data_IF_624441220029
#
_entry.id   IF_624441220029
#
_cell.length_a   1.000
_cell.length_b   1.000
_cell.length_c   1.000
_cell.angle_alpha   90.00
_cell.angle_beta   90.00
_cell.angle_gamma   90.00
#
_symmetry.space_group_name_H-M   'P 1'
#
loop_
_entity.id
_entity.type
_entity.pdbx_description
1 polymer ?
#
# COMPACT_ATOMS: atom_id res chain seq x y z
N UNK A 1 -17.98 13.37 19.61
CA UNK A 1 -16.86 13.47 20.93
C UNK A 1 -17.02 12.10 21.49
N UNK A 2 -18.09 11.97 22.38
CA UNK A 2 -17.91 10.85 22.92
C UNK A 2 -17.57 9.19 22.67
N UNK A 3 -18.02 9.22 21.57
CA UNK A 3 -18.14 8.05 21.10
C UNK A 3 -16.49 7.32 20.99
N UNK A 4 -15.62 8.44 19.97
CA UNK A 4 -14.41 8.18 20.03
C UNK A 4 -13.51 8.01 20.93
N UNK A 5 -13.45 9.05 22.02
CA UNK A 5 -12.92 8.97 23.23
C UNK A 5 -13.18 7.62 24.07
N UNK A 6 -14.34 7.01 24.44
CA UNK A 6 -14.62 5.50 24.75
C UNK A 6 -14.36 4.66 24.36
N UNK A 7 -14.08 5.07 22.67
CA UNK A 7 -13.38 3.54 21.56
C UNK A 7 -11.76 3.80 22.27
N UNK A 8 -11.58 4.61 22.26
CA UNK A 8 -9.98 5.26 22.39
C UNK A 8 -9.50 4.01 23.88
N UNK A 9 -9.84 4.81 24.62
CA UNK A 9 -9.80 4.55 26.05
C UNK A 9 -10.08 2.98 26.45
N UNK A 10 -11.08 2.36 25.57
CA UNK A 10 -11.36 0.66 25.52
C UNK A 10 -10.00 0.30 24.88
N UNK A 11 -9.50 0.47 23.73
CA UNK A 11 -8.45 0.19 22.67
C UNK A 11 -7.22 0.34 23.64
N UNK A 12 -6.93 1.42 24.22
CA UNK A 12 -5.73 1.45 25.16
C UNK A 12 -5.61 0.52 26.26
N UNK A 13 -6.70 0.55 27.04
CA UNK A 13 -6.92 -0.40 27.99
C UNK A 13 -6.82 -2.03 27.75
N UNK A 14 -7.44 -2.64 26.30
CA UNK A 14 -7.29 -4.13 25.85
C UNK A 14 -5.77 -3.88 25.44
N UNK A 15 -4.92 -2.82 24.94
CA UNK A 15 -3.52 -2.74 24.74
C UNK A 15 -2.52 -2.94 25.89
N UNK A 16 -3.21 -2.89 27.13
CA UNK A 16 -1.94 -2.89 28.06
C UNK A 16 -1.71 -1.19 28.69
N UNK A 17 -1.86 -0.11 27.76
CA UNK A 17 -1.51 0.91 28.05
C UNK A 17 -2.68 1.73 29.35
N UNK A 18 -2.46 2.66 29.37
CA UNK A 18 -2.97 3.12 30.54
C UNK A 18 -4.45 4.41 30.13
N UNK A 19 -5.79 3.94 30.21
CA UNK A 19 -6.59 4.91 29.14
C UNK A 19 -6.67 6.39 29.91
N UNK A 20 -6.63 6.47 31.08
CA UNK A 20 -6.68 7.72 31.94
C UNK A 20 -5.65 8.39 31.33
N UNK A 21 -4.55 8.01 30.96
CA UNK A 21 -2.92 9.01 30.34
C UNK A 21 -3.89 9.24 28.77
N UNK A 22 -4.84 9.20 28.96
CA UNK A 22 -5.19 9.66 27.06
C UNK A 22 -6.01 11.15 27.35
N UNK A 23 -4.84 12.01 26.37
CA UNK A 23 -5.11 13.29 26.26
C UNK A 23 -5.29 14.56 25.33
N UNK A 24 -5.98 13.40 24.12
CA UNK A 24 -6.18 13.40 22.85
C UNK A 24 -6.71 13.34 22.06
N UNK A 25 -7.87 13.12 21.38
CA UNK A 25 -7.83 12.10 19.92
C UNK A 25 -8.29 13.27 18.99
N UNK A 26 -7.46 12.65 17.94
CA UNK A 26 -7.36 13.79 17.01
C UNK A 26 -8.32 12.88 15.79
N UNK A 27 -9.00 13.55 14.39
CA UNK A 27 -9.23 12.60 13.32
C UNK A 27 -7.90 13.23 12.75
N UNK A 28 -7.42 12.09 11.67
CA UNK A 28 -6.18 11.93 10.75
C UNK A 28 -6.78 12.05 9.24
N UNK A 29 -6.90 12.99 8.51
CA UNK A 29 -6.99 13.21 7.27
C UNK A 29 -6.02 12.36 6.22
N UNK A 30 -7.24 12.09 4.92
CA UNK A 30 -6.40 11.09 4.10
C UNK A 30 -6.79 9.82 4.15
N UNK A 31 -6.96 9.45 4.73
CA UNK A 31 -7.37 8.22 4.40
C UNK A 31 -8.92 7.61 3.88
N UNK A 32 -9.33 6.95 2.69
CA UNK A 32 -11.10 7.25 1.93
C UNK A 32 -11.34 5.62 2.52
N UNK A 33 -10.72 4.87 3.27
CA UNK A 33 -11.42 3.33 3.96
C UNK A 33 -11.83 3.07 5.09
N UNK A 34 -10.53 3.93 6.39
CA UNK A 34 -10.47 3.38 7.32
C UNK A 34 -11.18 4.86 8.07
N UNK A 35 -11.47 4.33 9.47
CA UNK A 35 -11.55 5.77 10.45
C UNK A 35 -10.17 5.67 10.97
N UNK A 36 -9.49 6.70 11.30
CA UNK A 36 -7.71 6.74 11.81
C UNK A 36 -8.08 7.70 12.61
N UNK A 37 -7.40 7.49 13.37
CA UNK A 37 -7.33 8.64 14.94
C UNK A 37 -6.16 8.87 16.02
N UNK A 38 -5.44 9.78 15.58
CA UNK A 38 -4.13 10.07 16.65
C UNK A 38 -4.44 9.87 17.71
N UNK A 39 -4.07 9.16 18.62
CA UNK A 39 -4.14 9.00 20.26
C UNK A 39 -2.63 9.97 20.91
N UNK A 40 -3.45 10.77 21.94
CA UNK A 40 -2.04 11.44 22.55
C UNK A 40 -2.35 10.90 23.75
N UNK A 41 -1.11 10.71 24.46
CA UNK A 41 -0.97 10.03 26.37
C UNK A 41 -0.57 11.32 26.78
N UNK A 42 -0.32 11.43 28.27
CA UNK A 42 0.00 12.59 28.82
C UNK A 42 1.38 12.44 28.88
N UNK A 43 2.36 11.33 29.04
CA UNK A 43 3.48 10.76 28.53
C UNK A 43 4.13 11.45 27.55
N UNK A 44 3.24 11.75 26.34
CA UNK A 44 3.77 12.37 25.30
C UNK A 44 3.83 11.35 24.10
N UNK A 45 3.55 9.84 24.58
CA UNK A 45 3.18 8.87 23.37
C UNK A 45 1.93 9.43 22.67
N UNK A 46 2.26 8.81 21.53
CA UNK A 46 1.68 9.14 20.10
C UNK A 46 1.42 7.71 19.37
N UNK A 47 -0.12 7.30 19.26
CA UNK A 47 -0.42 6.28 18.89
C UNK A 47 -1.19 6.12 17.64
N UNK A 48 -1.66 5.78 16.84
CA UNK A 48 -2.77 5.56 15.35
C UNK A 48 -3.79 4.47 15.89
N UNK A 49 -4.89 4.92 15.83
CA UNK A 49 -6.09 4.10 15.49
C UNK A 49 -6.45 3.76 15.00
N UNK A 50 -6.32 2.91 13.63
CA UNK A 50 -7.53 2.30 12.57
C UNK A 50 -8.53 1.75 13.14
N UNK A 51 -9.95 2.05 12.53
CA UNK A 51 -10.83 0.96 12.49
C UNK A 51 -11.61 1.04 11.13
N UNK A 52 -11.42 -0.48 10.67
CA UNK A 52 -12.31 -0.46 9.21
C UNK A 52 -14.03 0.01 9.25
N UNK A 53 -14.23 0.35 8.07
CA UNK A 53 -15.67 0.44 8.00
C UNK A 53 -16.45 -0.84 8.69
N UNK A 54 -18.02 -0.82 8.72
CA UNK A 54 -18.67 -1.61 8.97
C UNK A 54 -18.52 -2.69 8.30
N UNK A 55 -18.95 -4.27 8.34
CA UNK A 55 -19.13 -5.13 7.06
C UNK A 55 -19.60 -5.00 6.06
N UNK A 56 -20.81 -3.97 6.11
CA UNK A 56 -22.08 -4.19 5.43
C UNK A 56 -21.67 -2.93 4.43
N UNK A 57 -20.58 -2.17 4.39
CA UNK A 57 -20.08 -0.93 3.85
C UNK A 57 -19.37 -1.66 2.28
N UNK A 58 -19.98 -0.99 1.49
CA UNK A 58 -19.59 -1.65 -0.17
C UNK A 58 -17.62 -1.50 -0.28
N UNK A 59 -17.02 -2.48 -0.24
CA UNK A 59 -15.26 -2.46 -0.75
C UNK A 59 -15.27 -3.16 -1.86
N UNK A 60 -13.83 -3.38 -2.25
CA UNK A 60 -13.64 -4.40 -3.54
C UNK A 60 -12.85 -5.53 -2.42
N UNK A 61 -13.01 -6.98 -3.06
CA UNK A 61 -12.94 -8.34 -2.56
C UNK A 61 -11.64 -7.90 -1.51
N UNK A 62 -10.68 -7.79 -2.22
CA UNK A 62 -9.21 -7.68 -1.29
C UNK A 62 -9.22 -6.93 -0.56
N UNK A 63 -10.23 -6.13 0.03
CA UNK A 63 -9.78 -4.96 1.32
C UNK A 63 -10.85 -5.78 2.46
N UNK A 64 -10.85 -6.59 2.35
CA UNK A 64 -11.45 -7.51 3.37
C UNK A 64 -10.65 -7.95 4.25
N UNK A 65 -10.39 -7.50 5.73
CA UNK A 65 -9.14 -7.39 6.85
C UNK A 65 -7.88 -6.97 6.40
N UNK A 66 -7.90 -5.99 5.93
CA UNK A 66 -7.16 -5.27 5.74
C UNK A 66 -6.16 -4.78 6.68
N UNK A 67 -6.69 -4.41 8.05
CA UNK A 67 -6.04 -4.47 9.08
C UNK A 67 -4.78 -5.66 9.48
N UNK A 68 -5.19 -6.63 9.09
CA UNK A 68 -4.49 -7.68 9.48
C UNK A 68 -3.09 -7.94 8.46
N UNK A 69 -3.20 -7.51 7.20
CA UNK A 69 -2.29 -7.05 6.39
C UNK A 69 -1.22 -6.03 6.64
N UNK A 70 -1.71 -5.27 7.50
CA UNK A 70 -1.34 -4.14 7.98
C UNK A 70 -0.01 -4.13 9.33
N UNK A 71 -0.89 -5.13 9.94
CA UNK A 71 0.03 -5.28 10.68
C UNK A 71 1.63 -6.48 10.56
N UNK A 72 0.96 -7.29 9.64
CA UNK A 72 2.08 -8.11 9.19
C UNK A 72 2.96 -7.53 8.40
N UNK A 73 2.30 -6.23 7.87
CA UNK A 73 3.30 -5.13 7.19
C UNK A 73 4.23 -4.42 8.64
N UNK A 74 3.59 -4.16 9.47
CA UNK A 74 4.36 -3.46 10.80
C UNK A 74 5.49 -4.14 11.35
N UNK A 75 4.99 -6.05 11.51
CA UNK A 75 6.27 -6.84 11.92
C UNK A 75 7.31 -7.03 10.65
N UNK A 76 7.07 -7.04 9.70
CA UNK A 76 7.75 -7.43 8.86
C UNK A 76 8.90 -6.09 8.32
N UNK A 77 8.41 -4.80 8.29
CA UNK A 77 9.22 -3.82 8.70
C UNK A 77 9.98 -3.15 10.18
N UNK A 78 9.30 -3.95 10.87
CA UNK A 78 10.74 -3.81 12.29
C UNK A 78 11.64 -5.00 11.71
N UNK A 79 11.33 -6.55 11.43
CA UNK A 79 12.12 -7.18 11.33
C UNK A 79 13.66 -6.66 10.29
N UNK A 80 12.72 -5.71 9.29
CA UNK A 80 13.81 -5.61 8.36
C UNK A 80 14.79 -4.08 8.35
N UNK A 81 14.01 -3.64 10.19
CA UNK A 81 14.98 -2.31 10.02
C UNK A 81 14.25 -1.44 9.51
N UNK A 82 13.47 -1.14 8.74
CA UNK A 82 12.79 -0.12 8.40
C UNK A 82 12.03 0.88 9.43
N UNK A 83 11.77 1.92 8.83
CA UNK A 83 11.04 2.97 9.56
C UNK A 83 9.30 2.91 9.24
N UNK A 84 8.74 2.45 10.02
CA UNK A 84 7.42 2.40 9.78
C UNK A 84 7.02 2.16 11.01
N UNK A 85 5.59 2.70 11.29
CA UNK A 85 4.88 2.20 12.52
C UNK A 85 5.30 0.46 13.05
N UNK A 86 5.00 0.88 14.16
CA UNK A 86 4.88 -0.72 15.24
C UNK A 86 3.59 -1.08 15.90
N UNK A 87 3.14 -2.30 15.08
CA UNK A 87 1.39 -2.93 15.68
C UNK A 87 2.08 -3.39 17.35
N UNK A 88 1.01 -2.46 17.79
CA UNK A 88 0.78 -2.42 19.08
C UNK A 88 -0.12 -3.36 20.00
N UNK A 89 -1.44 -3.73 19.22
CA UNK A 89 -2.70 -4.30 19.32
C UNK A 89 -3.50 -4.25 17.76
N UNK A 90 -3.89 -5.64 17.83
CA UNK A 90 -4.59 -5.88 16.99
C UNK A 90 -6.10 -6.81 17.43
N UNK A 91 -7.25 -5.77 17.79
CA UNK A 91 -7.84 -7.02 18.76
C UNK A 91 -9.14 -6.23 18.09
N UNK A 92 -10.22 -6.50 18.98
CA UNK A 92 -11.94 -5.83 18.55
C UNK A 92 -12.25 -7.38 18.38
N UNK A 93 -13.49 -7.16 19.24
CA UNK A 93 -14.49 -8.60 18.61
C UNK A 93 -14.32 -8.86 17.09
N UNK A 94 -15.11 -9.68 16.20
CA UNK A 94 -15.66 -10.11 14.61
C UNK A 94 -16.36 -8.64 14.44
N UNK A 95 -17.20 -7.41 15.31
CA UNK A 95 -18.23 -6.87 14.69
C UNK A 95 -17.38 -5.69 14.94
N UNK A 96 -16.06 -5.31 15.85
CA UNK A 96 -15.06 -4.12 15.81
C UNK A 96 -13.82 -4.10 16.26
N UNK A 97 -13.57 -4.65 14.47
CA UNK A 97 -11.69 -4.76 14.23
C UNK A 97 -10.98 -3.64 14.91
N UNK A 98 -9.62 -3.75 15.00
CA UNK A 98 -9.13 -2.44 15.20
C UNK A 98 -7.61 -2.60 15.05
N UNK A 99 -6.68 -1.96 14.68
CA UNK A 99 -5.67 -1.75 15.08
C UNK A 99 -4.54 -0.41 15.44
N UNK A 100 -4.04 -0.34 16.60
CA UNK A 100 -3.72 -0.12 17.33
C UNK A 100 -2.02 0.19 16.82
N UNK A 101 -1.12 1.36 16.72
CA UNK A 101 0.23 1.35 16.33
C UNK A 101 0.99 2.93 16.85
N UNK A 102 2.16 2.77 16.34
CA UNK A 102 2.96 3.67 17.25
C UNK A 102 2.80 4.44 16.21
N UNK A 103 2.39 6.12 16.30
CA UNK A 103 2.64 7.22 15.19
C UNK A 103 4.21 7.59 15.14
N UNK A 104 4.46 7.72 13.42
CA UNK A 104 5.23 7.86 12.89
C UNK A 104 6.03 9.34 13.08
N UNK A 105 7.14 10.06 12.97
CA UNK A 105 7.35 11.04 13.12
C UNK A 105 7.60 12.03 11.66
N UNK A 106 7.20 12.99 11.30
CA UNK A 106 7.31 13.80 9.69
C UNK A 106 5.99 14.04 9.40
N UNK A 107 5.81 14.41 8.18
CA UNK A 107 4.63 14.76 7.93
C UNK A 107 4.49 14.06 6.55
N UNK A 108 3.50 13.75 5.69
CA UNK A 108 3.53 13.02 4.36
C UNK A 108 4.33 13.81 3.45
N UNK A 109 4.89 13.28 2.23
CA UNK A 109 6.43 14.03 1.62
C UNK A 109 5.12 14.96 0.41
N UNK A 110 4.36 14.63 0.03
CA UNK A 110 2.51 15.42 -0.48
C UNK A 110 2.86 17.18 0.22
N UNK A 111 3.12 17.22 1.60
CA UNK A 111 2.91 18.60 2.12
C UNK A 111 4.44 19.08 2.87
N UNK A 112 5.50 17.82 2.78
CA UNK A 112 6.54 17.96 3.25
C UNK A 112 7.65 19.15 2.63
N UNK A 113 7.11 18.65 0.85
CA UNK A 113 7.85 19.81 -0.14
C UNK A 113 9.15 19.92 -0.34
N UNK A 114 9.86 18.89 -0.23
CA UNK A 114 11.49 18.93 -0.02
C UNK A 114 11.72 19.44 -1.16
N UNK A 115 12.73 20.20 -1.13
CA UNK A 115 13.94 21.01 -2.12
C UNK A 115 14.59 19.60 -3.27
N UNK A 116 14.95 19.89 -4.31
CA UNK A 116 15.54 19.19 -5.48
C UNK A 116 16.89 18.42 -4.45
N UNK A 117 17.50 19.01 -3.43
CA UNK A 117 18.81 18.43 -3.30
C UNK A 117 18.22 17.32 -2.12
N UNK A 118 17.27 17.86 -1.19
CA UNK A 118 16.53 17.06 0.02
C UNK A 118 15.96 15.74 -0.41
N UNK A 119 15.46 16.05 -2.27
CA UNK A 119 14.78 15.23 -2.60
C UNK A 119 15.41 13.89 -3.28
N UNK A 120 16.81 13.79 -3.59
CA UNK A 120 17.84 13.31 -4.12
C UNK A 120 17.47 12.38 -3.10
N UNK A 121 18.16 12.90 -2.38
CA UNK A 121 18.78 12.39 -0.49
C UNK A 121 17.88 11.52 -0.09
N UNK A 122 16.32 11.78 0.03
CA UNK A 122 15.39 10.66 0.25
C UNK A 122 15.28 10.01 -0.62
N UNK A 123 15.08 10.22 -2.20
CA UNK A 123 14.39 9.12 -2.51
C UNK A 123 15.67 7.85 -2.91
N UNK A 124 17.16 8.12 -2.34
CA UNK A 124 18.22 7.63 -2.15
C UNK A 124 18.31 6.49 -0.61
N UNK A 125 17.57 7.31 0.81
CA UNK A 125 17.25 6.70 1.53
C UNK A 125 16.38 5.49 1.39
N UNK A 126 15.02 5.99 0.19
CA UNK A 126 13.58 5.46 0.41
C UNK A 126 14.11 3.96 -0.30
N UNK A 127 15.31 4.07 -1.60
CA UNK A 127 15.36 3.15 -2.43
C UNK A 127 16.19 2.13 -1.06
N UNK A 128 16.91 2.22 -0.36
CA UNK A 128 17.47 1.44 0.80
C UNK A 128 16.64 0.98 1.62
N UNK A 129 15.77 1.60 2.44
CA UNK A 129 14.41 0.99 2.76
C UNK A 129 13.51 0.08 2.19
N UNK A 130 13.55 0.55 1.16
CA UNK A 130 12.48 -0.79 0.23
C UNK A 130 13.19 -1.81 0.17
N UNK A 131 15.04 -1.98 -0.20
CA UNK A 131 15.45 -2.83 -0.24
C UNK A 131 15.24 -3.97 0.85
N UNK A 132 15.48 -3.14 1.85
CA UNK A 132 15.67 -3.96 3.02
C UNK A 132 14.03 -4.88 3.44
N UNK A 133 12.83 -4.12 3.19
CA UNK A 133 11.87 -4.62 3.21
C UNK A 133 11.65 -5.73 2.22
N UNK A 134 12.15 -6.34 0.88
CA UNK A 134 12.30 -6.56 0.30
C UNK A 134 13.01 -8.14 0.43
N UNK A 135 14.06 -7.99 1.43
CA UNK A 135 14.64 -9.29 2.01
C UNK A 135 13.90 -9.89 2.76
N UNK A 136 12.45 -9.23 3.17
CA UNK A 136 11.39 -10.23 4.36
C UNK A 136 10.52 -10.94 3.19
N UNK A 137 11.29 -12.28 3.65
CA UNK A 137 10.52 -13.40 2.66
C UNK A 137 8.84 -13.81 3.43
N UNK A 138 7.79 -14.07 2.90
CA UNK A 138 6.94 -14.97 3.00
C UNK A 138 6.33 -16.07 3.15
N UNK A 139 5.76 -16.96 3.98
CA UNK A 139 5.30 -18.00 3.88
C UNK A 139 4.80 -18.75 2.16
N UNK A 140 4.26 -18.12 1.38
CA UNK A 140 3.59 -17.65 0.00
C UNK A 140 3.31 -16.95 -0.62
N UNK A 141 2.59 -17.00 -1.84
CA UNK A 141 2.25 -15.93 -2.65
C UNK A 141 0.70 -15.12 -2.17
N UNK A 142 0.47 -13.95 -2.44
CA UNK A 142 -1.30 -13.33 -2.22
C UNK A 142 -0.98 -12.16 -1.07
N UNK A 143 -2.26 -12.16 -0.61
CA UNK A 143 -2.83 -11.39 0.68
C UNK A 143 -2.58 -12.10 1.41
N UNK A 144 -1.81 -11.53 2.63
CA UNK A 144 -1.98 -12.50 3.91
C UNK A 144 -3.12 -12.24 4.96
N UNK A 145 -3.96 -11.05 4.79
CA UNK A 145 -5.58 -11.29 5.42
C UNK A 145 -6.49 -12.64 4.34
N UNK A 146 -6.15 -13.35 4.00
CA UNK A 146 -7.16 -14.65 3.40
C UNK A 146 -8.37 -13.90 2.64
N UNK A 147 -8.47 -13.02 2.27
CA UNK A 147 -9.71 -12.64 1.85
C UNK A 147 -10.07 -12.98 0.63
N UNK A 148 -8.64 -13.08 0.15
CA UNK A 148 -8.77 -14.00 -1.53
C UNK A 148 -8.35 -14.96 -1.78
N UNK A 149 -8.59 -16.14 -0.11
CA UNK A 149 -8.39 -17.49 -0.05
C UNK A 149 -6.77 -17.48 0.87
N UNK A 150 -6.17 -19.06 0.83
CA UNK A 150 -4.89 -19.14 1.29
C UNK A 150 -3.94 -18.40 0.44
N UNK A 151 -2.89 -18.35 0.91
CA UNK A 151 -1.47 -18.05 0.30
C UNK A 151 -1.23 -19.13 -1.09
N UNK A 152 -0.90 -18.75 -2.44
CA UNK A 152 -0.32 -19.48 -3.47
C UNK A 152 0.95 -20.24 -3.37
N UNK A 153 1.23 -21.12 -3.79
CA UNK A 153 2.57 -21.85 -4.09
C UNK A 153 3.51 -21.10 -5.08
N UNK A 154 2.94 -20.11 -6.20
CA UNK A 154 3.55 -19.97 -7.56
C UNK A 154 2.99 -18.22 -7.40
N UNK A 155 3.39 -17.11 -7.76
CA UNK A 155 3.02 -15.71 -8.17
C UNK A 155 2.27 -15.97 -8.94
N UNK A 156 2.36 -16.52 -9.94
CA UNK A 156 1.47 -16.82 -11.28
C UNK A 156 -0.15 -17.01 -10.95
N UNK A 157 -0.31 -18.33 -9.83
CA UNK A 157 -1.50 -18.49 -9.27
C UNK A 157 -2.04 -17.51 -8.69
N UNK A 158 -1.27 -17.14 -7.81
CA UNK A 158 -1.49 -15.82 -6.71
C UNK A 158 -1.67 -14.33 -7.33
N UNK A 159 -1.21 -13.70 -8.01
CA UNK A 159 -1.92 -12.42 -9.17
C UNK A 159 -2.42 -12.49 -9.96
N UNK A 160 -2.56 -14.09 -10.71
CA UNK A 160 -4.14 -14.37 -11.56
C UNK A 160 -5.43 -14.49 -10.37
N UNK A 161 -5.34 -14.54 -8.98
CA UNK A 161 -6.66 -15.00 -8.37
C UNK A 161 -6.37 -13.01 -8.10
N UNK A 162 -5.98 -12.48 -7.83
CA UNK A 162 -5.70 -10.91 -7.11
C UNK A 162 -6.57 -10.38 -8.34
N UNK A 163 -6.11 -10.88 -9.80
CA UNK A 163 -6.49 -9.65 -10.50
C UNK A 163 -7.65 -10.12 -11.11
N UNK A 164 -8.79 -11.27 -11.35
CA UNK A 164 -9.21 -11.77 -11.65
C UNK A 164 -10.75 -11.23 -10.61
N UNK A 165 -10.12 -11.07 -9.01
CA UNK A 165 -10.77 -10.78 -8.25
C UNK A 165 -11.02 -9.40 -8.39
N UNK A 166 -10.54 -8.43 -8.81
CA UNK A 166 -10.61 -6.93 -8.99
C UNK A 166 -10.99 -6.47 -10.27
N UNK A 167 -11.12 -7.50 -11.66
CA UNK A 167 -12.20 -7.87 -12.85
C UNK A 167 -13.45 -8.09 -12.64
N UNK A 168 -13.59 -8.97 -11.48
CA UNK A 168 -14.88 -9.36 -10.66
C UNK A 168 -15.39 -8.13 -10.37
N UNK A 169 -15.19 -7.20 -9.66
CA UNK A 169 -15.19 -6.13 -8.96
C UNK A 169 -15.58 -4.97 -9.64
N UNK A 170 -15.06 -4.75 -10.83
CA UNK A 170 -15.25 -3.98 -11.72
C UNK A 170 -16.40 -4.01 -12.87
N UNK A 171 -16.76 -5.71 -12.63
CA UNK A 171 -17.97 -5.83 -13.24
C UNK A 171 -19.18 -5.79 -12.44
N UNK A 172 -18.92 -6.21 -11.25
CA UNK A 172 -20.17 -6.08 -9.89
C UNK A 172 -20.54 -4.33 -9.88
N UNK A 173 -19.25 -3.49 -9.82
CA UNK A 173 -20.09 -1.85 -10.04
C UNK A 173 -20.44 -0.99 -10.77
N UNK A 174 -19.84 -1.47 -12.34
CA UNK A 174 -20.16 -1.57 -13.47
C UNK A 174 -18.87 -0.31 -13.92
N UNK A 175 -17.37 -0.37 -12.73
CA UNK A 175 -16.45 0.53 -13.04
C UNK A 175 -16.23 1.45 -14.32
N UNK A 176 -15.47 2.05 -15.16
CA UNK A 176 -15.73 2.68 -16.15
C UNK A 176 -14.46 2.73 -16.61
N UNK A 177 -13.93 1.51 -17.26
CA UNK A 177 -12.77 1.04 -17.73
C UNK A 177 -12.38 1.96 -19.05
N UNK A 178 -10.82 1.72 -19.59
CA UNK A 178 -10.36 2.02 -21.05
C UNK A 178 -10.90 1.26 -21.89
N UNK A 179 -11.61 -0.29 -21.33
CA UNK A 179 -11.68 -1.00 -22.34
C UNK A 179 -12.61 -2.14 -21.89
N UNK A 180 -13.53 -2.94 -22.53
CA UNK A 180 -14.64 -3.88 -21.64
C UNK A 180 -13.80 -4.60 -20.73
N UNK A 181 -14.23 -5.34 -19.54
CA UNK A 181 -13.51 -6.07 -18.61
C UNK A 181 -13.19 -7.58 -19.14
N UNK A 182 -13.61 -7.70 -19.94
CA UNK A 182 -13.00 -9.04 -20.80
C UNK A 182 -11.86 -9.18 -21.55
N UNK A 183 -11.72 -7.62 -22.43
CA UNK A 183 -11.10 -7.57 -22.88
C UNK A 183 -9.48 -7.06 -22.31
N UNK A 184 -9.45 -6.73 -21.05
CA UNK A 184 -8.44 -6.36 -20.14
C UNK A 184 -8.33 -7.74 -19.94
N UNK A 185 -8.78 -8.76 -19.43
CA UNK A 185 -9.09 -10.01 -18.61
C UNK A 185 -7.87 -10.43 -19.73
N UNK A 186 -8.65 -10.59 -21.08
CA UNK A 186 -7.64 -11.55 -22.25
C UNK A 186 -6.14 -10.98 -22.80
N UNK A 187 -6.14 -9.64 -22.42
CA UNK A 187 -4.87 -8.82 -22.47
C UNK A 187 -3.86 -9.20 -21.11
N UNK A 188 -4.27 -9.09 -19.91
CA UNK A 188 -3.15 -9.53 -19.12
C UNK A 188 -2.85 -11.06 -19.34
N UNK A 189 -4.05 -11.88 -19.38
CA UNK A 189 -3.88 -13.83 -19.50
C UNK A 189 -2.36 -13.83 -20.14
N UNK A 190 -2.62 -13.06 -21.92
CA UNK A 190 -1.55 -13.37 -22.69
C UNK A 190 0.03 -13.22 -21.55
N UNK A 191 -0.08 -12.19 -21.16
CA UNK A 191 1.45 -12.15 -20.03
C UNK A 191 1.94 -13.21 -19.22
N UNK A 192 0.60 -13.78 -18.58
CA UNK A 192 0.96 -14.14 -17.38
C UNK A 192 2.47 -15.69 -17.17
N UNK A 193 2.44 -15.98 -18.17
CA UNK A 193 3.74 -16.63 -18.31
C UNK A 193 5.33 -16.23 -17.89
N UNK A 194 5.08 -14.41 -17.83
CA UNK A 194 6.34 -13.90 -17.40
C UNK A 194 6.38 -13.60 -16.12
N UNK A 195 5.35 -13.75 -14.99
CA UNK A 195 4.95 -14.23 -13.95
C UNK A 195 5.81 -15.43 -13.40
N UNK A 196 6.58 -16.55 -13.74
CA UNK A 196 6.47 -17.73 -13.41
C UNK A 196 7.91 -17.41 -12.82
N UNK A 197 9.17 -16.47 -13.66
CA UNK A 197 10.34 -15.81 -12.91
C UNK A 197 10.59 -15.74 -11.79
N UNK A 198 9.07 -15.76 -11.03
CA UNK A 198 8.92 -14.65 -9.60
C UNK A 198 8.54 -16.33 -8.89
N UNK A 199 9.96 -16.74 -8.21
CA UNK A 199 10.35 -17.48 -7.04
C UNK A 199 10.28 -17.73 -5.62
N UNK A 200 10.51 -16.35 -5.33
CA UNK A 200 10.76 -15.62 -4.00
C UNK A 200 9.26 -14.80 -3.59
N UNK A 201 8.66 -15.14 -2.82
CA UNK A 201 7.80 -13.79 -2.20
C UNK A 201 8.14 -12.97 -1.21
N UNK A 202 8.56 -11.91 -1.65
CA UNK A 202 8.88 -11.07 -0.65
C UNK A 202 7.83 -10.06 -0.38
N UNK A 203 8.06 -9.29 1.30
CA UNK A 203 7.02 -8.23 1.04
C UNK A 203 6.96 -7.14 0.08
N UNK A 204 5.67 -7.03 -0.09
CA UNK A 204 5.34 -5.98 -0.86
C UNK A 204 4.34 -4.83 -0.22
N UNK A 205 5.27 -3.33 -0.38
CA UNK A 205 3.82 -2.39 0.44
C UNK A 205 2.45 -2.15 -0.46
N UNK A 206 3.25 -2.01 -2.10
CA UNK A 206 2.24 -1.94 -3.13
C UNK A 206 1.04 -0.33 -2.72
N UNK A 207 1.44 0.52 -2.07
CA UNK A 207 1.27 2.09 -1.81
C UNK A 207 1.87 2.78 -1.34
N UNK A 208 2.88 2.70 -1.90
CA UNK A 208 4.37 3.73 -1.24
C UNK A 208 4.23 4.88 -2.39
N UNK A 209 3.42 5.97 -2.90
CA UNK A 209 3.13 6.76 -3.21
C UNK A 209 3.46 8.11 -2.20
N UNK A 210 3.92 9.02 -2.71
CA UNK A 210 4.42 10.47 -1.68
C UNK A 210 3.44 10.43 -0.81
N UNK A 211 2.33 10.43 -1.09
CA UNK A 211 1.11 10.32 0.73
C UNK A 211 1.40 9.41 2.12
N UNK A 212 2.26 8.86 1.43
CA UNK A 212 2.19 7.15 2.50
C UNK A 212 3.86 7.22 2.83
N UNK A 213 4.45 8.13 2.53
CA UNK A 213 5.81 8.08 2.83
C UNK A 213 6.02 9.55 4.10
N UNK A 214 6.29 9.68 5.11
CA UNK A 214 6.45 10.25 6.19
C UNK A 214 7.66 11.44 6.03
N UNK A 215 8.22 12.27 5.75
CA UNK A 215 9.67 13.00 5.75
C UNK A 215 9.19 13.58 7.44
N UNK A 216 10.49 13.61 7.99
CA UNK A 216 10.59 14.15 9.11
C UNK A 216 12.05 15.26 8.80
N UNK A 217 11.46 16.47 9.64
CA UNK A 217 13.18 17.09 9.89
C UNK A 217 13.57 17.47 11.42
N UNK A 218 14.41 17.13 11.64
CA UNK A 218 14.40 17.03 12.57
C UNK A 218 15.34 18.55 13.15
N UNK A 219 15.12 19.02 14.60
CA UNK A 219 15.39 20.49 14.87
C UNK A 219 17.39 20.67 14.48
N UNK A 220 18.06 19.74 14.81
CA UNK A 220 19.48 19.80 13.81
C UNK A 220 19.34 18.29 13.36
N UNK A 221 20.01 18.59 11.59
CA UNK A 221 20.33 17.49 10.96
C UNK A 221 19.51 17.70 9.50
N UNK A 222 19.68 16.75 8.77
CA UNK A 222 18.85 16.66 7.19
C UNK A 222 17.65 16.02 7.44
N UNK A 223 16.55 16.20 5.89
CA UNK A 223 15.46 15.66 6.44
C UNK A 223 15.61 14.50 6.02
N UNK A 224 14.99 13.62 6.52
CA UNK A 224 14.82 11.70 7.00
C UNK A 224 13.35 11.32 5.94
N UNK A 225 13.52 9.76 6.13
CA UNK A 225 12.18 9.49 6.01
C UNK A 225 12.10 9.11 7.48
N UNK A 226 10.90 9.55 8.11
CA UNK A 226 9.79 9.48 9.09
C UNK A 226 9.55 8.47 9.57
N UNK A 227 9.08 7.70 7.87
CA UNK A 227 8.14 6.01 8.06
C UNK A 227 7.70 6.22 6.97
N UNK A 228 7.38 4.83 6.60
CA UNK A 228 6.35 4.22 5.63
C UNK A 228 5.40 3.54 6.17
N UNK A 229 3.62 4.35 6.03
CA UNK A 229 2.94 4.51 6.69
C UNK A 229 1.81 4.01 5.07
N UNK A 230 0.83 3.22 6.40
CA UNK A 230 -0.38 3.00 5.40
C UNK A 230 -0.39 1.66 4.54
N UNK A 231 0.72 0.12 5.47
CA UNK A 231 1.01 -0.91 4.58
C UNK A 231 -0.04 -1.98 4.32
N UNK A 232 -1.28 -1.67 4.44
CA UNK A 232 -2.63 -2.68 4.81
C UNK A 232 -2.93 -2.77 3.07
N UNK A 233 -2.25 -2.77 1.71
CA UNK A 233 -2.21 -3.16 0.72
C UNK A 233 -1.39 -4.58 0.73
N UNK A 234 -0.52 -4.61 1.82
CA UNK A 234 1.02 -5.17 1.36
C UNK A 234 0.62 -6.72 0.96
N UNK A 235 1.58 -7.89 0.22
CA UNK A 235 1.30 -8.89 -0.18
C UNK A 235 2.52 -9.25 -0.23
N UNK A 236 2.86 -10.82 -0.01
CA UNK A 236 3.65 -11.17 -0.52
C UNK A 236 4.04 -11.95 -2.10
N UNK A 237 5.16 -10.80 -2.98
CA UNK A 237 4.97 -11.02 -4.03
C UNK A 237 6.42 -10.83 -4.84
N UNK A 238 6.30 -10.38 -6.00
CA UNK A 238 7.62 -10.11 -7.08
C UNK A 238 7.93 -8.59 -6.17
N UNK A 239 9.44 -8.16 -5.84
CA UNK A 239 9.40 -6.82 -5.41
C UNK A 239 9.21 -5.87 -6.43
N UNK A 240 9.45 -5.81 -7.99
CA UNK A 240 9.14 -5.11 -8.83
C UNK A 240 7.68 -4.30 -8.83
N UNK A 241 6.36 -5.28 -7.76
CA UNK A 241 5.42 -4.39 -7.60
C UNK A 241 5.37 -2.88 -6.76
N UNK A 242 6.37 -3.41 -5.95
CA UNK A 242 6.49 -1.50 -5.46
C UNK A 242 6.40 -1.12 -6.39
N UNK A 243 7.53 -1.19 -7.23
CA UNK A 243 7.69 0.06 -7.82
C UNK A 243 6.71 0.96 -8.66
N UNK A 244 5.90 0.14 -8.89
CA UNK A 244 4.68 1.12 -9.99
C UNK A 244 4.04 2.06 -8.42
N UNK A 245 3.96 1.56 -7.21
CA UNK A 245 2.91 3.08 -6.65
C UNK A 245 4.43 3.92 -6.28
N UNK A 246 5.61 3.63 -6.17
CA UNK A 246 6.92 4.41 -6.08
C UNK A 246 6.79 6.04 -7.25
N UNK A 247 6.42 5.26 -8.40
CA UNK A 247 6.55 6.06 -9.70
C UNK A 247 5.12 5.73 -10.10
N UNK A 248 3.91 5.99 -9.11
CA UNK A 248 2.54 5.98 -9.64
C UNK A 248 2.44 7.40 -10.16
N UNK A 249 2.42 6.69 -11.68
CA UNK A 249 1.51 7.80 -13.09
C UNK A 249 3.43 7.96 -13.69
N UNK A 250 4.36 7.61 -13.21
CA UNK A 250 5.49 7.60 -14.06
C UNK A 250 6.05 6.27 -14.54
N UNK A 251 8.09 6.49 -14.68
CA UNK A 251 8.60 5.45 -14.40
C UNK A 251 9.84 5.16 -13.86
N UNK A 252 9.54 4.13 -12.48
CA UNK A 252 10.60 4.38 -11.59
C UNK A 252 12.46 3.86 -12.18
N UNK A 253 11.84 3.57 -13.53
CA UNK A 253 13.57 3.51 -14.52
C UNK A 253 14.08 4.37 -14.73
N UNK A 254 13.60 5.74 -14.35
CA UNK A 254 13.85 7.20 -14.66
C UNK A 254 14.07 7.80 -13.02
N UNK A 255 13.92 7.17 -12.21
CA UNK A 255 14.44 7.19 -10.84
C UNK A 255 15.72 7.29 -10.09
N UNK A 256 16.86 7.86 -10.38
CA UNK A 256 17.96 6.88 -10.28
C UNK A 256 18.60 7.40 -9.40
N UNK A 257 18.01 7.88 -8.48
CA UNK A 257 18.52 8.53 -7.13
C UNK A 257 17.88 7.32 -5.72
N UNK A 258 16.27 6.93 -6.43
CA UNK A 258 16.18 5.68 -5.86
C UNK A 258 16.69 4.57 -6.47
N UNK A 259 17.48 3.94 -7.35
CA UNK A 259 17.53 2.68 -8.01
C UNK A 259 19.45 2.61 -7.35
N UNK A 260 19.96 4.08 -7.17
CA UNK A 260 20.94 3.49 -6.36
C UNK A 260 20.88 3.48 -5.15
N UNK A 261 20.04 3.93 -4.53
CA UNK A 261 19.64 3.66 -2.97
C UNK A 261 19.85 1.90 -2.92
N UNK A 262 18.55 1.65 -3.79
CA UNK A 262 18.11 0.47 -4.00
C UNK A 262 19.05 -1.06 -3.61
N UNK A 263 19.94 -0.45 -4.92
CA UNK A 263 21.38 -1.05 -5.26
C UNK A 263 22.55 -1.20 -4.21
N UNK A 264 22.53 -0.07 -3.59
CA UNK A 264 23.81 0.29 -2.23
C UNK A 264 23.44 -1.05 -1.40
N UNK A 265 21.76 -1.15 -0.88
CA UNK A 265 21.43 -2.16 -0.10
C UNK A 265 21.07 -3.21 -0.32
N UNK A 266 21.28 -3.56 -1.84
CA UNK A 266 21.48 -4.92 -2.43
C UNK A 266 20.22 -5.76 -2.88
N UNK A 267 19.60 -4.57 -3.01
CA UNK A 267 18.43 -5.13 -4.22
C UNK A 267 19.19 -4.94 -5.28
N UNK A 268 18.21 -5.77 -6.37
CA UNK A 268 18.66 -6.22 -7.60
C UNK A 268 16.82 -5.52 -8.60
N UNK A 269 17.51 -4.44 -9.35
CA UNK A 269 16.56 -4.10 -10.52
C UNK A 269 16.88 -3.87 -11.50
N UNK A 270 16.63 -4.83 -12.51
CA UNK A 270 17.22 -5.72 -13.64
C UNK A 270 15.48 -5.70 -14.86
N UNK A 271 15.76 -4.54 -15.19
CA UNK A 271 14.29 -4.51 -16.19
C UNK A 271 14.88 -4.79 -17.43
N UNK A 272 15.07 -6.40 -18.19
CA UNK A 272 14.91 -7.07 -18.61
C UNK A 272 13.20 -7.19 -19.54
N UNK A 273 13.52 -7.76 -20.91
CA UNK A 273 11.94 -8.01 -21.47
C UNK A 273 10.99 -8.72 -20.76
N UNK A 274 11.18 -9.65 -19.64
CA UNK A 274 10.32 -10.31 -18.82
C UNK A 274 9.68 -9.03 -17.41
N UNK A 275 10.69 -8.81 -16.75
CA UNK A 275 10.69 -7.47 -15.82
C UNK A 275 9.45 -6.13 -16.45
N UNK A 276 9.85 -5.96 -17.55
CA UNK A 276 8.76 -5.01 -18.15
C UNK A 276 7.38 -5.20 -18.27
N UNK A 277 7.51 -6.82 -18.77
CA UNK A 277 6.28 -7.20 -18.72
C UNK A 277 5.25 -7.46 -17.45
N UNK A 278 6.19 -7.51 -16.03
CA UNK A 278 5.59 -7.89 -15.02
C UNK A 278 5.56 -6.35 -14.52
N UNK A 279 6.28 -5.56 -14.98
CA UNK A 279 5.73 -3.56 -14.52
C UNK A 279 4.45 -3.69 -15.29
N UNK A 280 4.32 -3.86 -16.68
CA UNK A 280 3.06 -3.41 -17.40
C UNK A 280 1.67 -4.66 -16.90
N UNK A 281 2.07 -5.50 -16.08
CA UNK A 281 1.39 -6.37 -15.11
C UNK A 281 0.41 -5.55 -13.92
N UNK A 282 1.57 -5.16 -13.12
CA UNK A 282 1.72 -4.58 -11.97
C UNK A 282 1.27 -3.57 -12.13
N UNK A 283 1.35 -2.50 -13.52
CA UNK A 283 0.62 -1.26 -13.39
C UNK A 283 -0.92 -1.28 -14.09
N UNK A 284 -0.81 -2.16 -14.17
CA UNK A 284 -2.62 -2.51 -15.40
C UNK A 284 -2.79 -2.80 -13.56
N UNK A 285 -2.79 -4.10 -12.87
CA UNK A 285 -3.52 -4.14 -11.83
C UNK A 285 -3.46 -3.30 -10.67
N UNK A 286 -2.70 -1.80 -10.56
CA UNK A 286 -2.71 -0.80 -9.84
C UNK A 286 -3.99 0.21 -10.05
N UNK A 287 -4.15 0.21 -11.49
CA UNK A 287 -4.93 1.07 -11.80
C UNK A 287 -6.19 0.75 -12.48
N UNK A 288 -6.13 -0.66 -12.45
CA UNK A 288 -7.76 -1.49 -12.22
C UNK A 288 -8.48 -1.09 -10.96
N UNK A 289 -6.95 -1.63 -9.79
CA UNK A 289 -7.89 -0.92 -8.25
C UNK A 289 -8.34 0.45 -8.54
N UNK A 290 -7.34 1.71 -8.86
CA UNK A 290 -7.64 2.61 -8.59
C UNK A 290 -9.43 2.91 -9.14
N UNK A 291 -9.36 2.20 -10.43
CA UNK A 291 -10.66 3.07 -11.19
C UNK A 291 -11.80 2.20 -10.51
N UNK A 292 -12.08 1.18 -10.25
CA UNK A 292 -12.58 0.22 -9.86
C UNK A 292 -13.10 0.58 -7.64
N UNK A 293 -12.15 1.06 -7.45
CA UNK A 293 -12.81 1.40 -5.93
C UNK A 293 -13.40 2.34 -5.07
N UNK A 294 -13.20 3.85 -6.39
CA UNK A 294 -14.39 4.90 -6.06
C UNK A 294 -15.85 4.89 -6.47
N UNK A 295 -16.26 3.72 -7.03
CA UNK A 295 -17.35 3.00 -7.12
C UNK A 295 -18.12 2.60 -5.50
N UNK A 296 -17.29 2.09 -5.06
CA UNK A 296 -17.79 1.39 -3.55
C UNK A 296 -17.73 2.67 -2.67
N UNK A 297 -16.74 3.57 -2.76
CA UNK A 297 -16.40 4.28 -1.80
C UNK A 297 -16.90 5.74 -2.17
N UNK A 298 -17.87 6.24 -3.55
CA UNK A 298 -18.46 6.95 -3.63
C UNK A 298 -18.15 8.55 -3.61
N UNK A 299 -16.46 8.58 -4.32
CA UNK A 299 -15.24 9.31 -3.85
C UNK A 299 -15.77 10.55 -4.54
N UNK A 300 -16.94 10.79 -5.36
CA UNK A 300 -17.08 12.11 -6.14
C UNK A 300 -16.90 12.38 -7.21
N UNK A 301 -17.74 13.58 -8.14
CA UNK A 301 -17.48 13.59 -9.39
C UNK A 301 -16.20 14.23 -9.68
N UNK A 302 -15.92 15.22 -9.14
CA UNK A 302 -14.22 15.43 -9.37
C UNK A 302 -12.86 14.27 -8.88
N UNK A 303 -12.97 13.65 -8.28
CA UNK A 303 -12.29 12.48 -8.01
C UNK A 303 -12.21 11.71 -8.97
N UNK A 304 -13.49 11.32 -9.38
CA UNK A 304 -13.91 10.44 -10.62
C UNK A 304 -13.20 10.96 -11.85
N UNK A 305 -13.29 12.44 -12.36
CA UNK A 305 -12.93 12.83 -13.94
C UNK A 305 -11.51 12.94 -13.43
N UNK A 306 -10.65 13.18 -12.49
CA UNK A 306 -9.49 13.21 -12.72
C UNK A 306 -8.65 11.67 -12.87
N UNK A 307 -9.51 10.85 -12.35
CA UNK A 307 -8.85 9.39 -12.39
C UNK A 307 -9.29 8.83 -13.56
N UNK A 308 -10.50 9.47 -14.67
CA UNK A 308 -10.95 9.35 -15.95
C UNK A 308 -9.32 10.03 -16.70
N UNK A 309 -8.96 11.00 -16.30
CA UNK A 309 -8.12 11.85 -17.09
C UNK A 309 -6.99 11.63 -17.08
N UNK A 310 -6.23 11.15 -15.71
CA UNK A 310 -5.03 10.77 -15.61
C UNK A 310 -4.56 9.27 -15.55
N UNK A 311 -5.65 8.29 -14.78
CA UNK A 311 -4.98 6.98 -14.71
C UNK A 311 -5.87 6.19 -15.86
N UNK A 312 -7.01 6.39 -15.80
CA UNK A 312 -7.62 5.58 -17.38
C UNK A 312 -6.55 5.13 -18.79
N UNK A 313 -6.04 6.65 -19.27
CA UNK A 313 -4.91 6.19 -20.32
C UNK A 313 -3.28 5.69 -19.89
N UNK A 314 -3.16 5.74 -18.84
CA UNK A 314 -2.21 5.11 -17.88
C UNK A 314 -2.52 3.25 -17.99
N UNK A 315 -3.93 3.21 -18.16
CA UNK A 315 -3.76 1.77 -17.64
C UNK A 315 -3.79 0.98 -19.04
N UNK A 316 -4.15 1.78 -20.64
CA UNK A 316 -4.74 1.98 -21.70
C UNK A 316 -3.07 1.41 -21.99
N UNK A 317 -2.09 2.12 -21.78
CA UNK A 317 -0.94 2.44 -22.19
C UNK A 317 -0.14 1.11 -21.65
N UNK A 318 -0.48 0.50 -20.11
CA UNK A 318 -0.11 -0.77 -19.98
C UNK A 318 -0.62 -2.15 -20.47
N UNK A 319 -1.72 -1.71 -20.86
CA UNK A 319 -2.43 -3.05 -21.86
C UNK A 319 -2.00 -3.44 -23.20
N UNK A 320 -1.50 -1.54 -23.90
CA UNK A 320 -0.58 -2.29 -25.00
C UNK A 320 0.79 -2.41 -25.17
N UNK A 321 1.47 -2.10 -24.04
CA UNK A 321 2.69 -2.46 -23.43
C UNK A 321 2.75 -4.01 -23.62
N UNK A 322 1.77 -4.73 -22.81
CA UNK A 322 1.50 -6.14 -22.41
C UNK A 322 1.50 -6.62 -23.64
N UNK A 323 0.26 -6.01 -24.85
CA UNK A 323 -0.07 -7.08 -25.72
C UNK A 323 1.42 -7.10 -27.02
N UNK A 324 2.34 -5.48 -26.80
CA UNK A 324 3.08 -5.86 -27.64
C UNK A 324 3.98 -6.14 -27.09
N UNK A 325 4.05 -7.15 -26.15
CA UNK A 325 5.72 -8.00 -25.80
C UNK A 325 5.52 -9.05 -25.76
N UNK A 326 3.86 -9.92 -26.06
CA UNK A 326 3.56 -11.16 -26.06
C UNK A 326 3.36 -11.26 -27.44
#
# INVERSE_FOLDING_TARGET
>A
MGDSWERARRVLAEAGLPPDALTGVRPLSGGTYNTVEELLLADGGRYVLKVPPAPAVPGLRHERRLLVSEADFCAGAAEAGVTAPHAVSVGGDTSVPYLLMTACPGEPWTRAEPADGERAALRTELGRQVARLHRVTGPGFGYPSGALGPLAPDWRTAFTVMTDAVLADARDYGARLPRPVDEVAAVIRTAAGALDEVTVPVLVHFDLWPGNILVERPAAGEARIGGLIDGERMFWGDPLADFVSLALLGDIRTDEAFLAGYGEAGGRAVFDAAARVRLALYRAYLYLIMLTETIPRASGDEHDRWLGAAVAPELEAALEEIRHSC
#
